data_IF_851583643018
#
_entry.id   IF_851583643018
#
_cell.length_a   1.000
_cell.length_b   1.000
_cell.length_c   1.000
_cell.angle_alpha   90.00
_cell.angle_beta   90.00
_cell.angle_gamma   90.00
#
_symmetry.space_group_name_H-M   'P 1'
#
loop_
_entity.id
_entity.type
_entity.pdbx_description
1 polymer ?
#
# COMPACT_ATOMS: atom_id res chain seq x y z
N UNK A 1 -3.14 -9.48 16.22
CA UNK A 1 -2.23 -9.80 15.25
C UNK A 1 -2.82 -10.31 14.03
N UNK A 2 -3.92 -10.74 14.00
CA UNK A 2 -4.75 -12.24 12.99
C UNK A 2 -4.68 -10.73 11.60
N UNK A 3 -5.33 -9.26 11.96
CA UNK A 3 -5.66 -8.33 10.89
C UNK A 3 -4.30 -7.94 10.24
N UNK A 4 -3.12 -7.93 11.02
CA UNK A 4 -2.01 -7.34 10.27
C UNK A 4 -1.47 -9.05 9.52
N UNK A 5 -1.62 -10.19 10.00
CA UNK A 5 -0.99 -11.24 9.04
C UNK A 5 -2.53 -11.68 7.87
N UNK A 6 -3.76 -11.13 7.92
CA UNK A 6 -4.54 -10.95 6.80
C UNK A 6 -3.91 -9.64 5.85
N UNK A 7 -3.90 -9.14 6.04
CA UNK A 7 -3.70 -7.56 5.42
C UNK A 7 -1.95 -7.71 4.77
N UNK A 8 -1.37 -8.13 5.27
CA UNK A 8 0.00 -8.70 4.87
C UNK A 8 0.32 -9.63 3.92
N UNK A 9 -0.61 -10.65 4.15
CA UNK A 9 -1.02 -11.84 2.88
C UNK A 9 -1.89 -10.99 1.52
N UNK A 10 -2.71 -10.28 2.05
CA UNK A 10 -3.51 -9.69 0.69
C UNK A 10 -2.78 -8.69 -0.17
N UNK A 11 -1.68 -8.31 0.52
CA UNK A 11 -0.62 -7.02 0.20
C UNK A 11 0.46 -7.57 -0.92
N UNK A 12 0.76 -9.11 -0.40
CA UNK A 12 1.53 -10.43 -0.82
C UNK A 12 1.06 -10.71 -2.46
N UNK A 13 -0.38 -10.91 -2.37
CA UNK A 13 -1.13 -11.54 -3.14
C UNK A 13 -1.40 -10.33 -4.30
N UNK A 14 -1.53 -8.83 -4.00
CA UNK A 14 -1.61 -7.87 -4.74
C UNK A 14 -0.15 -7.89 -5.46
N UNK A 15 0.85 -8.06 -4.84
CA UNK A 15 1.96 -7.50 -5.43
C UNK A 15 2.31 -8.60 -6.17
N UNK A 16 2.18 -10.03 -5.55
CA UNK A 16 2.26 -11.22 -6.92
C UNK A 16 1.06 -10.92 -8.41
N UNK A 17 -0.03 -10.60 -7.56
CA UNK A 17 -0.92 -10.38 -8.74
C UNK A 17 -0.64 -9.40 -10.26
N UNK A 18 -0.06 -8.02 -9.83
CA UNK A 18 0.65 -6.66 -10.38
C UNK A 18 1.76 -7.13 -11.28
N UNK A 19 2.72 -8.04 -10.66
CA UNK A 19 3.89 -8.75 -11.16
C UNK A 19 3.47 -9.84 -12.52
N UNK A 20 2.74 -10.78 -11.94
CA UNK A 20 2.29 -11.51 -12.83
C UNK A 20 1.42 -11.00 -14.08
N UNK A 21 0.80 -10.18 -14.00
CA UNK A 21 0.16 -9.53 -14.83
C UNK A 21 0.61 -8.56 -15.78
N UNK A 22 2.42 -8.27 -15.18
CA UNK A 22 3.15 -7.45 -15.87
C UNK A 22 2.52 -5.75 -16.28
N UNK A 23 1.84 -5.34 -14.94
CA UNK A 23 0.48 -4.02 -14.90
C UNK A 23 1.49 -2.97 -15.96
N UNK A 24 2.66 -2.84 -16.01
CA UNK A 24 3.34 -1.98 -16.93
C UNK A 24 2.61 -2.11 -18.72
N UNK A 25 2.94 -3.81 -18.71
CA UNK A 25 2.03 -3.32 -20.07
C UNK A 25 0.85 -3.56 -20.74
N UNK A 26 -0.15 -3.24 -19.46
CA UNK A 26 -1.87 -3.00 -19.44
C UNK A 26 -2.27 -1.81 -19.99
N UNK A 27 -2.44 -2.17 -21.32
CA UNK A 27 -3.43 -1.11 -22.31
C UNK A 27 -4.54 -0.48 -21.57
N UNK A 28 -5.20 -0.87 -21.25
CA UNK A 28 -6.50 -0.42 -20.58
C UNK A 28 -6.62 -0.33 -18.90
N UNK A 29 -5.73 0.67 -18.34
CA UNK A 29 -5.17 0.35 -16.99
C UNK A 29 -6.25 0.94 -15.98
N UNK A 30 -7.39 1.96 -17.10
CA UNK A 30 -7.99 2.86 -15.97
C UNK A 30 -9.09 2.24 -15.83
N UNK A 31 -9.40 0.82 -16.68
CA UNK A 31 -10.46 -0.18 -16.99
C UNK A 31 -10.67 -0.79 -16.00
N UNK A 32 -8.78 -1.65 -15.47
CA UNK A 32 -8.93 -2.43 -14.60
C UNK A 32 -8.71 -1.86 -13.11
N UNK A 33 -8.17 -0.47 -13.00
CA UNK A 33 -8.38 0.08 -11.97
C UNK A 33 -9.97 0.60 -11.72
N UNK A 34 -10.49 0.73 -12.28
CA UNK A 34 -11.81 1.52 -12.11
C UNK A 34 -12.90 -0.20 -11.74
N UNK A 35 -12.57 -1.39 -12.10
CA UNK A 35 -13.63 -2.15 -11.67
C UNK A 35 -12.97 -2.73 -10.75
N UNK A 36 -11.70 -2.87 -10.14
CA UNK A 36 -10.96 -2.97 -8.80
C UNK A 36 -12.02 -1.69 -8.09
N UNK A 37 -12.08 -0.80 -7.91
CA UNK A 37 -13.16 -0.14 -7.02
C UNK A 37 -14.37 -0.21 -7.03
N UNK A 38 -15.02 -0.77 -7.85
CA UNK A 38 -16.43 -1.53 -7.82
C UNK A 38 -16.26 -2.59 -7.21
N UNK A 39 -15.61 -3.52 -7.54
CA UNK A 39 -15.41 -4.68 -6.67
C UNK A 39 -15.05 -4.33 -5.23
N UNK A 40 -14.41 -3.39 -5.12
CA UNK A 40 -14.57 -3.37 -3.59
C UNK A 40 -15.48 -2.51 -3.20
N UNK A 41 -16.51 -1.52 -3.72
CA UNK A 41 -17.42 -0.94 -3.08
C UNK A 41 -18.30 -2.29 -3.29
N UNK A 42 -18.69 -3.11 -4.11
CA UNK A 42 -20.04 -3.93 -4.03
C UNK A 42 -19.52 -5.13 -2.49
N UNK A 43 -18.18 -5.96 -2.63
CA UNK A 43 -17.59 -6.37 -0.93
C UNK A 43 -18.26 -5.50 0.08
N UNK A 44 -17.47 -4.22 -0.18
CA UNK A 44 -17.84 -3.69 1.45
C UNK A 44 -18.86 -3.19 1.34
N UNK A 45 -20.06 -3.54 0.66
CA UNK A 45 -22.04 -3.15 0.87
C UNK A 45 -21.96 -4.32 1.15
N UNK A 46 -22.10 -5.40 0.76
CA UNK A 46 -22.01 -7.10 1.11
C UNK A 46 -21.66 -6.86 3.02
N UNK A 47 -20.65 -6.97 3.00
CA UNK A 47 -19.98 -6.99 4.12
C UNK A 47 -20.59 -6.21 5.60
N UNK A 48 -20.84 -4.76 5.12
CA UNK A 48 -20.97 -4.04 6.06
C UNK A 48 -22.36 -2.76 6.03
N UNK A 49 -23.71 -3.66 5.17
CA UNK A 49 -24.38 -2.96 4.50
C UNK A 49 -25.42 -2.24 6.01
N UNK A 50 -25.25 -2.80 6.67
CA UNK A 50 -25.93 -2.30 8.58
C UNK A 50 -25.49 -1.31 9.01
N UNK A 51 -23.90 -1.37 8.65
CA UNK A 51 -23.05 0.04 9.37
C UNK A 51 -23.36 1.47 7.74
N UNK A 52 -24.01 0.94 6.72
CA UNK A 52 -23.96 2.27 5.77
C UNK A 52 -25.17 2.66 5.22
N UNK A 53 -25.69 3.91 6.64
CA UNK A 53 -26.63 4.88 7.00
C UNK A 53 -26.76 5.80 6.41
N UNK A 54 -27.65 6.11 6.15
CA UNK A 54 -27.93 8.21 5.78
C UNK A 54 -26.63 9.19 6.56
N UNK A 55 -26.97 8.69 7.77
CA UNK A 55 -26.53 9.78 8.83
C UNK A 55 -25.09 9.12 8.97
N UNK A 56 -24.73 8.19 8.97
CA UNK A 56 -23.15 7.21 8.99
C UNK A 56 -22.51 7.99 7.27
N UNK A 57 -23.45 7.94 6.49
CA UNK A 57 -22.69 8.45 5.26
C UNK A 57 -22.00 9.82 5.31
N UNK A 58 -23.00 10.77 5.95
CA UNK A 58 -22.91 12.26 5.97
C UNK A 58 -21.79 12.56 7.24
N UNK A 59 -21.75 11.75 8.10
CA UNK A 59 -20.66 11.71 9.33
C UNK A 59 -19.67 11.61 8.48
N UNK A 60 -19.08 10.61 7.28
CA UNK A 60 -17.79 10.17 7.37
C UNK A 60 -17.49 10.80 6.28
N UNK A 61 -18.47 11.82 5.75
CA UNK A 61 -17.74 12.36 3.91
C UNK A 61 -17.05 13.32 4.76
N UNK A 62 -15.87 13.56 4.43
CA UNK A 62 -14.93 14.30 4.54
C UNK A 62 -14.24 14.69 3.88
N UNK A 63 -13.42 15.65 3.72
CA UNK A 63 -11.77 16.09 2.70
C UNK A 63 -10.85 15.17 2.59
N UNK A 64 -10.46 14.03 3.53
CA UNK A 64 -9.33 13.29 3.48
C UNK A 64 -10.25 12.18 3.06
N UNK A 65 -11.85 11.63 2.90
CA UNK A 65 -11.84 10.58 2.28
C UNK A 65 -12.20 11.06 0.61
N UNK A 66 -12.22 12.18 -0.24
CA UNK A 66 -12.21 12.69 -1.17
C UNK A 66 -10.59 12.60 -1.70
N UNK A 67 -9.78 13.31 -0.79
CA UNK A 67 -8.18 13.03 -0.88
C UNK A 67 -7.95 11.81 -1.38
N UNK A 68 -7.86 11.02 -0.93
CA UNK A 68 -7.71 9.68 -0.89
C UNK A 68 -8.42 9.03 -2.19
N UNK A 69 -10.01 9.43 -2.74
CA UNK A 69 -10.23 8.97 -3.83
C UNK A 69 -9.78 9.72 -4.53
N UNK A 70 -8.82 10.55 -4.99
CA UNK A 70 -8.19 11.46 -6.15
C UNK A 70 -7.09 10.23 -6.23
N UNK A 71 -6.26 10.46 -5.03
CA UNK A 71 -5.25 9.93 -4.94
C UNK A 71 -4.55 8.68 -5.08
N UNK A 72 -5.83 7.62 -4.75
CA UNK A 72 -5.15 6.62 -4.78
C UNK A 72 -5.80 5.75 -6.64
N UNK A 73 -6.85 6.17 -7.41
CA UNK A 73 -6.44 5.79 -8.62
C UNK A 73 -5.06 6.60 -9.30
N UNK A 74 -4.71 7.88 -8.90
CA UNK A 74 -3.31 8.50 -9.37
C UNK A 74 -2.01 7.86 -9.03
N UNK A 75 -2.26 6.50 -8.07
CA UNK A 75 -0.71 5.93 -7.52
C UNK A 75 -0.76 4.84 -8.52
N UNK A 76 -1.99 4.11 -9.24
CA UNK A 76 -1.77 3.46 -9.91
C UNK A 76 -1.48 3.73 -11.41
N UNK A 77 -1.77 5.18 -11.95
CA UNK A 77 -0.78 5.54 -12.90
C UNK A 77 0.73 6.15 -12.65
N UNK A 78 0.99 6.59 -11.47
CA UNK A 78 2.55 6.84 -11.69
C UNK A 78 2.97 5.44 -11.38
N UNK A 79 2.65 4.31 -10.41
CA UNK A 79 3.38 3.00 -10.46
C UNK A 79 3.34 2.31 -12.08
N UNK A 80 2.27 2.97 -12.84
CA UNK A 80 2.72 2.04 -14.18
C UNK A 80 3.21 2.91 -15.00
N UNK A 81 3.62 4.10 -14.69
CA UNK A 81 4.77 5.05 -15.62
C UNK A 81 6.01 4.47 -15.07
N UNK A 82 5.86 5.02 -13.93
CA UNK A 82 7.67 4.43 -13.35
C UNK A 82 8.09 3.37 -13.53
N UNK A 83 7.06 1.96 -13.50
CA UNK A 83 7.39 0.85 -14.15
C UNK A 83 7.95 1.01 -15.73
N UNK A 84 7.45 1.62 -16.27
CA UNK A 84 7.79 1.99 -17.52
C UNK A 84 8.91 2.66 -18.08
N UNK A 85 9.14 3.46 -17.44
CA UNK A 85 10.22 4.79 -17.59
C UNK A 85 11.68 3.91 -16.73
N UNK A 86 11.32 4.17 -15.21
CA UNK A 86 12.58 3.97 -14.37
C UNK A 86 12.63 1.94 -14.07
N UNK A 87 11.76 1.55 -14.82
CA UNK A 87 11.69 -0.21 -14.13
C UNK A 87 11.75 -0.47 -12.93
N UNK A 88 11.15 -2.34 -12.78
CA UNK A 88 10.74 -2.52 -11.63
C UNK A 88 11.63 -2.13 -10.40
N UNK A 89 12.64 -2.53 -10.33
CA UNK A 89 13.87 -2.31 -9.03
C UNK A 89 13.86 -0.95 -8.84
N UNK A 90 13.89 0.38 -9.46
CA UNK A 90 13.68 1.58 -8.77
C UNK A 90 12.66 1.86 -8.55
N UNK A 91 11.11 1.54 -8.80
CA UNK A 91 10.19 1.70 -8.25
C UNK A 91 9.89 1.29 -7.39
N UNK A 92 10.06 -0.32 -6.98
CA UNK A 92 10.05 -1.15 -5.97
C UNK A 92 10.64 -0.11 -4.74
N UNK A 93 12.42 0.29 -5.10
CA UNK A 93 12.63 1.15 -3.71
C UNK A 93 11.94 2.48 -3.56
N UNK A 94 11.47 3.15 -4.31
CA UNK A 94 10.59 4.21 -4.13
C UNK A 94 9.86 4.11 -3.53
N UNK A 95 8.87 3.09 -3.71
CA UNK A 95 7.66 2.82 -3.73
C UNK A 95 7.84 2.20 -1.73
N UNK A 96 8.94 1.78 -1.53
CA UNK A 96 9.21 1.15 -0.09
C UNK A 96 9.83 2.54 0.68
N UNK A 97 10.65 3.35 -0.13
CA UNK A 97 11.14 4.62 1.27
C UNK A 97 10.01 5.31 1.03
N UNK A 98 8.74 5.34 0.65
CA UNK A 98 7.58 6.10 1.10
C UNK A 98 7.02 6.04 2.15
N UNK A 99 7.67 5.10 3.06
CA UNK A 99 7.44 4.55 4.56
C UNK A 99 8.20 5.45 5.46
N UNK A 100 9.32 6.06 4.95
CA UNK A 100 9.87 7.12 5.49
C UNK A 100 8.45 8.58 6.07
N UNK A 101 7.68 8.81 4.77
CA UNK A 101 6.50 9.57 5.51
C UNK A 101 5.70 9.70 6.67
N UNK A 102 4.79 8.12 6.84
CA UNK A 102 4.43 7.78 7.80
C UNK A 102 4.91 7.62 9.00
N UNK A 103 6.24 7.40 8.73
CA UNK A 103 6.70 7.09 10.08
C UNK A 103 7.56 8.26 10.99
N UNK A 104 8.15 9.49 9.62
CA UNK A 104 8.23 10.65 10.66
C UNK A 104 7.24 11.24 11.15
N UNK A 105 5.84 11.37 10.80
CA UNK A 105 4.61 11.70 10.66
C UNK A 105 4.12 11.07 12.06
N UNK A 106 4.35 9.81 12.49
CA UNK A 106 4.01 8.98 13.70
C UNK A 106 4.33 9.81 14.81
N UNK A 107 5.76 10.12 14.68
CA UNK A 107 6.09 10.82 15.84
C UNK A 107 5.59 12.38 16.51
N UNK A 108 5.22 13.04 14.84
CA UNK A 108 4.59 14.48 15.02
C UNK A 108 2.85 14.25 15.25
N UNK A 109 1.94 13.50 14.09
CA UNK A 109 0.72 13.73 13.92
C UNK A 109 -0.41 12.46 15.24
N UNK A 110 0.69 11.26 15.04
CA UNK A 110 -0.02 10.61 16.17
C UNK A 110 0.39 10.36 17.50
N UNK A 111 1.29 11.54 17.72
CA UNK A 111 2.18 11.24 19.19
C UNK A 111 2.73 10.01 20.23
N UNK A 112 3.41 9.25 18.90
CA UNK A 112 4.05 8.32 18.75
C UNK A 112 5.62 8.50 19.60
N UNK A 113 5.91 8.00 21.06
CA UNK A 113 6.96 7.99 22.01
C UNK A 113 7.69 7.93 21.20
N UNK A 114 8.87 8.95 21.19
CA UNK A 114 10.10 8.40 21.02
C UNK A 114 10.81 7.91 21.85
N UNK A 115 11.54 6.89 21.31
CA UNK A 115 12.34 6.38 22.12
C UNK A 115 14.25 5.98 20.88
N UNK A 116 15.22 5.94 22.13
CA UNK A 116 16.43 5.50 21.28
C UNK A 116 16.19 4.53 20.88
N UNK A 117 15.81 3.27 21.41
CA UNK A 117 15.62 1.65 21.03
C UNK A 117 15.09 1.78 19.98
N UNK A 118 13.48 2.41 19.62
CA UNK A 118 13.04 2.92 18.35
C UNK A 118 13.53 3.61 17.51
N UNK A 119 14.26 4.29 17.47
CA UNK A 119 14.87 4.83 16.49
C UNK A 119 15.72 3.96 15.71
N UNK A 120 16.92 3.27 16.80
CA UNK A 120 17.68 2.01 15.92
C UNK A 120 16.99 1.42 14.85
N UNK A 121 15.71 0.91 16.14
CA UNK A 121 15.04 -0.27 15.13
C UNK A 121 14.55 0.59 13.99
N UNK A 122 14.26 1.55 13.50
CA UNK A 122 13.86 2.29 12.73
C UNK A 122 14.82 2.35 11.72
N UNK A 123 16.52 2.76 11.83
CA UNK A 123 17.37 2.61 11.11
C UNK A 123 17.72 1.55 10.75
N UNK A 124 17.45 0.45 11.48
CA UNK A 124 18.01 -0.78 10.94
C UNK A 124 16.75 -1.19 9.66
N UNK A 125 15.35 -0.95 9.94
CA UNK A 125 14.60 -0.86 8.70
C UNK A 125 14.96 -0.53 7.34
N UNK A 126 15.27 0.98 7.49
CA UNK A 126 15.84 1.64 6.31
C UNK A 126 17.07 0.58 5.38
N UNK A 127 17.81 0.51 6.34
CA UNK A 127 19.33 0.07 6.10
C UNK A 127 19.17 -1.55 5.23
N UNK A 128 18.09 -2.12 5.99
CA UNK A 128 17.17 -3.76 5.41
C UNK A 128 16.94 -3.31 4.02
N UNK A 129 15.87 -2.19 3.80
CA UNK A 129 15.27 -1.93 2.18
C UNK A 129 16.68 -1.74 0.81
N UNK A 130 17.77 -0.76 1.74
CA UNK A 130 18.84 -0.57 0.54
C UNK A 130 19.26 -1.90 0.86
N UNK A 131 19.91 -2.92 1.33
CA UNK A 131 20.16 -4.37 1.13
C UNK A 131 19.55 -5.30 0.29
N UNK A 132 17.72 -5.44 0.22
CA UNK A 132 17.32 -5.85 -0.45
C UNK A 132 16.87 -5.46 -1.63
N UNK A 133 17.21 -4.03 -1.49
CA UNK A 133 16.82 -3.73 -3.19
C UNK A 133 17.97 -3.29 -3.85
N UNK A 134 19.02 -3.28 -3.62
CA UNK A 134 20.36 -3.19 -3.44
C UNK A 134 20.36 -4.31 -5.35
N UNK A 135 20.62 -3.94 -6.76
CA UNK A 135 20.62 -4.41 -7.81
C UNK A 135 21.81 -3.98 -8.23
N UNK A 136 23.11 -4.58 -8.58
CA UNK A 136 24.19 -4.12 -9.46
C UNK A 136 23.54 -3.27 -10.94
N UNK A 137 23.27 -2.12 -10.58
CA UNK A 137 22.95 -1.45 -12.17
C UNK A 137 23.76 -1.91 -13.73
N UNK A 138 22.76 -2.27 -14.26
CA UNK A 138 22.94 -2.44 -15.69
C UNK A 138 22.08 -1.55 -16.66
N UNK A 139 22.74 -0.89 -17.12
CA UNK A 139 22.87 -0.07 -18.37
C UNK A 139 22.12 1.37 -18.16
N UNK A 140 22.74 2.33 -18.21
CA UNK A 140 22.36 3.81 -18.59
C UNK A 140 21.38 4.16 -19.43
N UNK A 141 20.45 4.36 -19.22
CA UNK A 141 19.33 5.13 -19.89
C UNK A 141 18.97 6.32 -19.02
N UNK A 142 18.40 7.73 -19.52
CA UNK A 142 18.03 8.44 -19.02
C UNK A 142 17.02 8.11 -18.00
N UNK A 143 17.60 8.53 -16.41
CA UNK A 143 16.22 8.19 -15.24
C UNK A 143 15.65 9.11 -15.26
N UNK A 144 14.28 9.00 -15.56
CA UNK A 144 13.11 10.04 -15.26
C UNK A 144 12.64 9.46 -13.65
N UNK A 145 13.18 10.61 -12.97
CA UNK A 145 13.36 10.11 -11.47
C UNK A 145 11.91 10.80 -10.58
N UNK A 146 11.16 11.82 -11.55
CA UNK A 146 9.60 12.35 -11.47
C UNK A 146 8.87 11.20 -10.95
N UNK A 147 8.70 10.30 -11.86
CA UNK A 147 7.68 9.58 -11.72
C UNK A 147 8.02 8.44 -10.44
N UNK A 148 8.93 7.23 -10.11
CA UNK A 148 9.48 7.16 -8.69
C UNK A 148 9.18 8.24 -7.57
N UNK A 149 9.40 9.34 -7.83
CA UNK A 149 9.34 10.46 -6.62
C UNK A 149 8.12 10.97 -6.35
N UNK A 150 7.06 10.70 -7.00
CA UNK A 150 5.45 10.61 -7.58
C UNK A 150 4.62 9.81 -6.45
N UNK A 151 5.51 8.38 -6.66
CA UNK A 151 5.23 7.04 -6.24
C UNK A 151 5.97 7.44 -4.58
N UNK A 152 7.17 7.52 -4.14
CA UNK A 152 7.43 7.56 -2.94
C UNK A 152 6.60 8.79 -1.99
N UNK A 153 6.06 10.30 -2.60
CA UNK A 153 5.43 11.16 -1.97
C UNK A 153 3.53 10.16 -2.11
N UNK A 154 3.30 9.98 -2.94
CA UNK A 154 1.67 9.45 -3.05
C UNK A 154 1.45 8.04 -2.45
N UNK A 155 2.55 7.06 -2.35
CA UNK A 155 2.26 6.09 -1.09
C UNK A 155 2.39 6.02 0.29
N UNK A 156 3.59 7.19 0.14
CA UNK A 156 3.36 7.78 1.80
C UNK A 156 2.22 8.25 2.22
N UNK A 157 1.73 9.36 1.63
CA UNK A 157 0.97 10.25 1.69
C UNK A 157 -0.31 9.65 1.80
N UNK A 158 -0.79 8.44 0.61
CA UNK A 158 -2.16 7.39 1.22
C UNK A 158 -1.74 7.09 2.44
N UNK A 159 -0.69 6.14 2.94
CA UNK A 159 -0.53 5.51 4.19
C UNK A 159 -1.11 6.17 5.29
N UNK A 160 -0.52 7.62 5.52
CA UNK A 160 -0.70 8.59 6.41
C UNK A 160 -2.12 9.06 6.84
N UNK A 161 -2.61 9.31 5.16
CA UNK A 161 -4.09 9.73 5.35
C UNK A 161 -5.19 8.55 5.44
N UNK A 162 -4.67 6.98 5.36
CA UNK A 162 -5.26 6.00 5.82
C UNK A 162 -5.23 5.53 7.06
N UNK A 163 -4.08 6.37 8.06
CA UNK A 163 -3.72 6.22 9.31
C UNK A 163 -4.84 7.38 10.21
N UNK A 164 -5.08 8.29 9.60
CA UNK A 164 -5.68 9.45 10.06
C UNK A 164 -6.95 9.18 9.92
N UNK A 165 -7.18 8.46 8.98
CA UNK A 165 -8.96 7.99 8.93
C UNK A 165 -9.24 6.68 9.77
N UNK A 166 -8.01 6.14 9.78
CA UNK A 166 -8.56 4.54 10.56
C UNK A 166 -8.30 5.25 12.61
N UNK A 167 -7.70 6.22 12.99
CA UNK A 167 -7.55 6.78 14.50
C UNK A 167 -8.82 8.04 14.50
N UNK A 168 -9.61 8.32 13.73
CA UNK A 168 -10.65 9.04 13.62
C UNK A 168 -12.18 8.77 14.18
N UNK A 169 -11.84 8.77 15.50
CA UNK A 169 -13.16 8.55 16.29
C UNK A 169 -14.40 9.04 16.08
N UNK A 170 -14.28 10.53 15.45
CA UNK A 170 -15.68 10.79 14.89
C UNK A 170 -16.21 10.67 13.59
N UNK A 171 -15.42 9.11 12.58
CA UNK A 171 -15.81 9.00 11.49
C UNK A 171 -15.69 7.80 11.40
N UNK A 172 -16.75 6.91 11.05
CA UNK A 172 -16.88 5.32 11.07
C UNK A 172 -16.14 4.98 9.81
N UNK A 173 -14.97 4.58 10.05
CA UNK A 173 -14.03 4.30 9.09
C UNK A 173 -14.28 3.46 8.42
N UNK A 174 -15.13 2.84 8.38
CA UNK A 174 -15.45 1.90 7.20
C UNK A 174 -16.30 1.90 6.81
N UNK A 175 -17.71 2.75 6.61
CA UNK A 175 -18.14 3.85 6.05
C UNK A 175 -17.31 4.84 5.46
N UNK A 176 -16.24 5.49 5.66
CA UNK A 176 -15.40 6.29 5.39
C UNK A 176 -14.54 5.43 4.34
N UNK A 177 -14.24 3.95 4.14
CA UNK A 177 -13.86 3.15 3.18
C UNK A 177 -14.00 3.22 1.95
N UNK A 178 -15.58 2.56 2.58
CA UNK A 178 -16.78 2.29 1.71
C UNK A 178 -16.79 4.17 0.50
N UNK A 179 -16.88 5.26 0.98
CA UNK A 179 -16.90 6.41 0.46
C UNK A 179 -15.57 6.62 -0.56
N UNK A 180 -14.72 6.52 0.11
CA UNK A 180 -13.31 6.35 -0.35
C UNK A 180 -13.44 5.50 -2.21
N UNK A 181 -13.58 4.43 -1.94
CA UNK A 181 -13.58 3.74 -3.04
C UNK A 181 -14.93 4.20 -3.77
N UNK A 182 -15.99 4.42 -3.29
CA UNK A 182 -17.28 5.42 -4.21
C UNK A 182 -16.51 6.18 -5.00
N UNK A 183 -15.56 7.55 -4.33
CA UNK A 183 -14.92 8.41 -4.79
C UNK A 183 -14.29 7.85 -5.76
N UNK A 184 -13.14 7.19 -6.00
CA UNK A 184 -12.43 6.25 -6.80
C UNK A 184 -13.10 5.77 -7.71
N UNK A 185 -14.15 5.45 -7.66
CA UNK A 185 -14.71 4.80 -8.91
C UNK A 185 -15.18 5.75 -9.80
N UNK A 186 -16.36 6.95 -9.09
CA UNK A 186 -16.78 7.96 -9.52
C UNK A 186 -15.69 8.79 -10.59
N UNK A 187 -14.10 9.25 -10.08
CA UNK A 187 -12.81 9.59 -10.93
C UNK A 187 -13.09 9.10 -12.01
N UNK A 188 -12.53 7.51 -11.58
CA UNK A 188 -12.11 6.82 -12.35
C UNK A 188 -12.74 6.54 -13.91
N UNK A 189 -14.49 5.86 -13.35
CA UNK A 189 -15.38 6.28 -14.45
C UNK A 189 -15.61 7.56 -15.39
N UNK A 190 -15.88 8.47 -14.51
CA UNK A 190 -15.75 9.38 -15.32
C UNK A 190 -14.30 9.96 -16.45
N UNK A 191 -13.53 9.56 -15.89
CA UNK A 191 -12.33 9.33 -16.79
C UNK A 191 -12.91 8.61 -18.09
N UNK A 192 -13.31 7.59 -17.65
CA UNK A 192 -13.56 5.91 -18.89
C UNK A 192 -14.39 6.39 -19.87
N UNK A 193 -15.61 7.10 -19.45
CA UNK A 193 -16.36 7.92 -19.93
C UNK A 193 -15.74 9.16 -20.80
N UNK A 194 -14.97 10.21 -20.67
CA UNK A 194 -14.60 11.20 -21.57
C UNK A 194 -14.01 10.15 -22.55
N UNK A 195 -13.02 9.44 -22.12
CA UNK A 195 -11.87 8.66 -23.52
C UNK A 195 -12.72 7.55 -23.58
N UNK A 196 -13.62 7.64 -24.11
CA UNK A 196 -15.07 6.54 -24.45
C UNK A 196 -14.40 5.17 -24.87
N UNK A 197 -13.93 4.67 -23.54
CA UNK A 197 -12.85 3.57 -23.52
C UNK A 197 -13.77 2.02 -23.78
N UNK A 198 -13.09 1.15 -24.62
CA UNK A 198 -13.41 0.25 -24.86
C UNK A 198 -13.51 -0.80 -24.59
N UNK A 199 -14.68 -1.82 -23.76
CA UNK A 199 -15.33 -2.32 -22.41
C UNK A 199 -14.38 -3.48 -23.26
N UNK A 200 -13.33 -4.54 -22.33
CA UNK A 200 -12.79 -5.26 -22.50
C UNK A 200 -13.00 -6.67 -21.03
N UNK A 201 -13.18 -7.81 -21.78
CA UNK A 201 -13.25 -8.70 -20.66
C UNK A 201 -12.03 -9.24 -20.08
N UNK A 202 -11.37 -9.10 -20.71
CA UNK A 202 -9.57 -9.13 -19.93
C UNK A 202 -9.69 -8.35 -18.75
N UNK A 203 -9.30 -7.47 -18.96
CA UNK A 203 -9.49 -6.57 -18.04
C UNK A 203 -10.49 -5.75 -16.95
N UNK A 204 -11.53 -6.28 -17.47
CA UNK A 204 -12.67 -6.53 -16.10
C UNK A 204 -12.66 -7.97 -15.74
N UNK A 205 -11.87 -9.15 -15.72
CA UNK A 205 -11.43 -9.84 -14.94
C UNK A 205 -11.07 -9.95 -13.89
N UNK A 206 -9.33 -8.88 -14.64
CA UNK A 206 -8.18 -8.79 -13.80
C UNK A 206 -8.83 -7.95 -12.68
N UNK A 207 -9.51 -6.26 -12.82
CA UNK A 207 -10.17 -5.76 -11.89
C UNK A 207 -10.74 -6.06 -11.25
N UNK A 208 -11.84 -7.51 -10.70
CA UNK A 208 -12.51 -8.00 -10.28
C UNK A 208 -11.69 -8.75 -8.88
N UNK A 209 -10.50 -9.93 -9.72
CA UNK A 209 -9.44 -10.59 -8.95
C UNK A 209 -8.76 -9.04 -8.03
N UNK A 210 -7.97 -7.98 -8.59
CA UNK A 210 -6.96 -7.36 -7.79
C UNK A 210 -8.25 -6.54 -6.89
N UNK A 211 -9.68 -5.85 -7.36
CA UNK A 211 -10.44 -5.51 -6.09
C UNK A 211 -10.48 -6.45 -4.98
N UNK A 212 -11.21 -7.78 -4.97
CA UNK A 212 -11.09 -8.49 -3.92
C UNK A 212 -9.60 -8.56 -2.56
N UNK A 213 -8.41 -8.94 -4.05
CA UNK A 213 -7.36 -8.54 -2.78
C UNK A 213 -7.23 -7.18 -2.34
N UNK A 214 -7.55 -5.94 -3.00
CA UNK A 214 -7.00 -4.59 -2.54
C UNK A 214 -8.12 -4.44 -1.41
N UNK A 215 -9.38 -4.72 -1.83
CA UNK A 215 -10.42 -4.45 -0.32
C UNK A 215 -9.84 -5.30 0.71
N UNK A 216 -9.61 -6.29 0.58
CA UNK A 216 -8.60 -7.24 2.19
C UNK A 216 -7.72 -6.09 2.39
N UNK A 217 -7.08 -6.50 1.80
CA UNK A 217 -5.40 -5.24 2.01
C UNK A 217 -6.04 -4.37 2.94
N UNK A 218 -6.36 -3.33 2.19
CA UNK A 218 -7.23 -2.07 2.96
C UNK A 218 -7.63 -1.91 3.73
N UNK A 219 -8.90 -2.93 4.38
CA UNK A 219 -9.84 -2.74 5.41
C UNK A 219 -8.97 -3.64 6.91
N UNK A 220 -8.25 -4.45 5.99
CA UNK A 220 -7.34 -5.14 7.38
C UNK A 220 -6.21 -4.46 7.97
N UNK A 221 -6.10 -3.67 6.70
CA UNK A 221 -4.84 -2.70 6.98
C UNK A 221 -4.99 -1.21 8.01
N UNK A 222 -6.32 -1.17 7.55
CA UNK A 222 -7.21 0.15 8.67
C UNK A 222 -7.51 -0.43 10.01
N UNK A 223 -7.87 -1.73 10.21
CA UNK A 223 -7.80 -2.32 11.29
C UNK A 223 -6.86 -3.02 11.81
N UNK A 224 -6.01 -2.84 11.75
CA UNK A 224 -3.82 -3.42 12.07
C UNK A 224 -3.93 -1.82 13.00
N UNK A 225 -4.15 -0.76 11.56
CA UNK A 225 -3.54 0.21 12.35
C UNK A 225 -4.70 1.07 13.81
N UNK A 226 -5.75 0.30 14.06
CA UNK A 226 -6.76 0.94 14.72
C UNK A 226 -6.76 -0.41 16.29
N UNK A 227 -6.10 -1.19 15.86
CA UNK A 227 -5.60 -1.84 16.67
C UNK A 227 -4.30 -1.55 17.25
N UNK A 228 -2.98 -1.46 16.48
CA UNK A 228 -1.93 -1.03 16.92
C UNK A 228 -1.77 0.77 17.56
N UNK A 229 -2.96 1.53 17.56
CA UNK A 229 -2.77 2.92 17.90
C UNK A 229 -2.48 3.56 18.23
N UNK A 230 -1.49 3.06 18.93
CA UNK A 230 -0.34 3.97 20.04
C UNK A 230 1.28 3.48 19.01
N UNK A 231 1.03 2.61 18.15
CA UNK A 231 2.47 1.98 17.95
C UNK A 231 2.32 1.87 16.14
N UNK A 232 1.87 3.17 15.22
CA UNK A 232 1.99 3.40 13.75
C UNK A 232 3.11 2.73 13.25
N UNK A 233 4.27 3.08 13.56
CA UNK A 233 5.79 3.09 13.76
C UNK A 233 5.68 1.00 13.35
N UNK A 234 5.57 0.73 14.64
CA UNK A 234 5.19 -0.91 14.18
C UNK A 234 4.27 -1.80 12.99
N UNK A 235 3.39 -1.08 12.70
CA UNK A 235 2.22 -1.06 11.76
C UNK A 235 2.85 -1.29 10.42
N UNK A 236 3.66 0.34 10.62
CA UNK A 236 3.84 0.57 9.09
C UNK A 236 5.15 -0.36 8.43
N UNK A 237 6.32 -0.29 9.22
CA UNK A 237 7.47 -1.02 9.22
C UNK A 237 7.11 -2.74 8.85
N UNK A 238 6.44 -2.76 9.75
CA UNK A 238 5.86 -4.70 9.43
C UNK A 238 5.31 -4.66 8.05
N UNK A 239 4.78 -4.24 7.68
CA UNK A 239 3.82 -4.34 6.80
C UNK A 239 4.76 -3.77 5.55
N UNK A 240 5.53 -2.66 5.56
CA UNK A 240 6.72 -2.74 4.10
C UNK A 240 7.67 -4.11 4.44
N UNK A 241 8.00 -4.25 5.51
CA UNK A 241 9.19 -5.07 5.20
C UNK A 241 8.13 -6.41 4.71
N UNK A 242 7.67 -7.05 5.53
CA UNK A 242 6.76 -8.20 5.31
C UNK A 242 6.45 -8.76 3.93
N UNK A 243 5.63 -6.96 3.29
CA UNK A 243 5.48 -7.89 1.96
C UNK A 243 6.98 -7.44 1.29
N UNK A 244 8.11 -7.09 1.37
CA UNK A 244 9.33 -6.88 0.75
C UNK A 244 9.94 -8.64 0.90
N UNK A 245 9.92 -9.39 2.05
CA UNK A 245 10.67 -10.24 2.41
C UNK A 245 9.73 -11.21 2.16
N UNK A 246 8.12 -11.31 2.15
CA UNK A 246 7.49 -12.48 1.16
C UNK A 246 7.40 -12.38 -0.17
N UNK A 247 7.51 -11.24 -0.73
CA UNK A 247 8.09 -11.01 -2.33
C UNK A 247 8.98 -11.86 -2.59
N UNK A 248 10.46 -11.69 -1.86
CA UNK A 248 11.58 -11.96 -2.21
C UNK A 248 10.88 -13.33 -2.14
N UNK A 249 10.62 -14.69 -1.25
CA UNK A 249 10.45 -15.69 -1.07
C UNK A 249 9.90 -16.23 -2.29
N UNK A 250 8.31 -15.39 -2.43
CA UNK A 250 7.61 -15.74 -3.91
C UNK A 250 8.52 -15.41 -4.58
N UNK A 251 9.16 -14.05 -5.15
CA UNK A 251 10.42 -14.27 -6.00
C UNK A 251 10.95 -15.68 -6.55
N UNK A 252 11.45 -15.78 -5.14
CA UNK A 252 12.65 -17.05 -5.71
C UNK A 252 11.79 -18.15 -5.74
N UNK A 253 10.16 -18.85 -5.49
CA UNK A 253 9.72 -19.93 -5.95
C UNK A 253 8.61 -19.73 -6.88
N UNK A 254 8.26 -19.18 -7.08
CA UNK A 254 7.35 -18.75 -8.46
C UNK A 254 7.93 -18.08 -9.71
N UNK A 255 8.88 -17.43 -9.47
CA UNK A 255 9.35 -16.33 -11.00
C UNK A 255 11.13 -16.81 -10.70
N UNK A 256 11.35 -17.63 -9.80
CA UNK A 256 12.67 -18.38 -10.15
C UNK A 256 13.86 -17.49 -9.87
N UNK A 257 14.15 -16.29 -9.18
CA UNK A 257 14.37 -15.20 -9.12
C UNK A 257 15.81 -16.00 -7.69
N UNK A 258 17.07 -15.49 -8.21
CA UNK A 258 18.47 -15.66 -7.33
C UNK A 258 18.07 -14.60 -6.08
N UNK A 259 17.93 -15.23 -4.96
CA UNK A 259 18.26 -14.27 -3.64
C UNK A 259 20.19 -14.21 -3.95
N UNK A 260 20.29 -12.16 -3.79
CA UNK A 260 21.82 -12.71 -3.92
C UNK A 260 21.75 -12.43 -2.43
N UNK A 261 23.59 -12.02 -1.85
CA UNK A 261 23.74 -12.14 -0.64
C UNK A 261 23.50 -10.62 0.09
N UNK A 262 23.13 -9.28 -0.79
CA UNK A 262 22.77 -8.49 -0.11
C UNK A 262 21.36 -8.54 0.21
N UNK A 263 20.46 -9.39 -0.78
CA UNK A 263 19.15 -9.41 0.01
C UNK A 263 19.31 -10.54 1.30
N UNK A 264 20.02 -11.75 1.40
CA UNK A 264 19.97 -12.00 2.48
C UNK A 264 20.34 -11.67 3.53
N UNK A 265 21.04 -11.01 3.67
CA UNK A 265 21.48 -9.63 4.61
C UNK A 265 20.17 -9.00 4.82
N UNK A 266 19.81 -7.68 3.90
CA UNK A 266 18.67 -7.03 4.02
C UNK A 266 17.53 -8.03 4.95
N UNK A 267 17.25 -9.28 4.41
CA UNK A 267 15.87 -10.06 5.36
C UNK A 267 16.02 -10.33 6.21
N UNK A 268 17.54 -10.44 7.59
CA UNK A 268 18.32 -10.90 8.42
C UNK A 268 17.66 -9.07 9.48
N UNK A 269 18.03 -8.15 8.45
CA UNK A 269 18.26 -6.76 9.02
C UNK A 269 16.94 -6.85 9.52
N UNK A 270 15.90 -7.20 8.28
CA UNK A 270 14.40 -6.89 8.61
C UNK A 270 13.42 -7.71 9.25
N UNK A 271 14.05 -8.82 9.66
CA UNK A 271 13.92 -9.34 10.98
C UNK A 271 13.84 -8.79 12.51
N UNK A 272 15.28 -8.29 12.45
CA UNK A 272 15.87 -7.68 13.61
C UNK A 272 14.82 -6.94 13.58
N UNK A 273 15.03 -5.79 13.04
CA UNK A 273 13.99 -4.79 13.01
C UNK A 273 12.85 -4.76 13.74
N UNK A 274 11.97 -5.46 13.05
CA UNK A 274 10.30 -5.92 13.56
C UNK A 274 10.80 -6.43 14.74
N UNK A 275 11.55 -7.71 15.00
CA UNK A 275 11.59 -8.21 16.73
C UNK A 275 11.78 -7.17 17.58
N UNK A 276 12.50 -5.88 17.61
CA UNK A 276 13.02 -4.85 18.29
C UNK A 276 11.72 -4.38 18.51
N UNK A 277 11.49 -3.61 17.46
CA UNK A 277 9.68 -2.77 17.36
C UNK A 277 8.62 -3.63 18.21
N UNK A 278 8.83 -5.12 17.76
CA UNK A 278 7.70 -5.61 18.78
C UNK A 278 7.88 -5.91 20.25
N UNK A 279 9.03 -6.10 20.80
CA UNK A 279 9.95 -6.06 22.22
C UNK A 279 9.77 -4.71 22.78
N UNK A 280 9.70 -3.46 22.21
CA UNK A 280 9.60 -2.56 22.81
C UNK A 280 8.55 -2.19 23.02
N UNK A 281 6.92 -2.51 22.01
CA UNK A 281 5.70 -2.51 22.25
C UNK A 281 5.18 -3.73 23.41
N UNK A 282 5.65 -4.54 23.61
CA UNK A 282 5.93 -5.31 24.60
C UNK A 282 6.15 -4.57 26.24
N UNK A 283 6.92 -4.09 26.36
CA UNK A 283 7.21 -3.41 26.69
C UNK A 283 8.80 -4.03 27.26
N UNK A 284 9.18 -4.90 26.78
CA UNK A 284 10.45 -5.43 27.57
C UNK A 284 11.83 -4.84 27.44
N UNK A 285 11.86 -4.06 26.16
CA UNK A 285 12.64 -3.22 26.17
C UNK A 285 12.25 -1.54 26.20
#
# INVERSE_FOLDING_TARGET
MTSLLLSLSSSLLVGFFIKYLKIKDIKNLFLFVFVNYIVAIIVSYILFYDSITLSALKQSFSYITVLLGVLMPAMFYFLNKSLKESGLAKTDIFQRLSLIIPVVLSFKLFNEVFTWSKFIAIVLAFVSIVFLLYKKSTKDGKFNIIYPLMVFLGYGTVDTLFKILALNKDIPYIVALFLVFVSCAIITGSYLFFIKVKWNYKYIFYGIILGCLNFSNIYFYLKAHKIFFNSPTLVFITMNLGVIIGGTFIGKLYFKEKITKNAGIGILLAIISVILLALIQLKIL
#
